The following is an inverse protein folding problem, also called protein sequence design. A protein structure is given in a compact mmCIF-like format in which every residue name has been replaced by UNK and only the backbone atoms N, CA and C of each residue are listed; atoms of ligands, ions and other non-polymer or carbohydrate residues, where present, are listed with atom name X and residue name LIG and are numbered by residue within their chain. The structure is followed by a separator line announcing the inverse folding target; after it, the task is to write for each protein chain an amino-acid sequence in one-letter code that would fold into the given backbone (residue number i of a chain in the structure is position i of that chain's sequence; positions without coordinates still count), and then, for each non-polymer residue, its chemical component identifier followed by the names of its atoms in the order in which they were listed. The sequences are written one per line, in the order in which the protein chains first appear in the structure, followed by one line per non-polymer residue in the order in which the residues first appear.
data_IF_025018099469
#
_entry.id   IF_025018099469
#
_cell.length_a   1.000
_cell.length_b   1.000
_cell.length_c   1.000
_cell.angle_alpha   90.00
_cell.angle_beta   90.00
_cell.angle_gamma   90.00
#
_symmetry.space_group_name_H-M   'P 1'
#
loop_
_entity.id
_entity.type
_entity.pdbx_description
1 polymer ?
#
# COMPACT_ATOMS: atom_id res chain seq x y z
N UNK A 1 -11.90 15.41 -3.03
CA UNK A 1 -10.76 15.35 -3.01
C UNK A 1 -10.82 13.50 -3.16
N UNK A 2 -9.48 13.53 -4.15
CA UNK A 2 -9.29 11.83 -5.02
C UNK A 2 -8.49 11.52 -4.16
N UNK A 3 -8.32 10.22 -4.13
CA UNK A 3 -6.87 9.80 -3.35
C UNK A 3 -6.11 9.25 -4.55
N UNK A 4 -4.64 9.24 -3.89
CA UNK A 4 -3.49 9.69 -4.96
C UNK A 4 -2.69 8.47 -3.78
N UNK A 5 -1.70 7.77 -4.52
CA UNK A 5 -0.64 7.12 -3.85
C UNK A 5 0.78 7.94 -4.52
N UNK A 6 1.36 7.75 -3.13
CA UNK A 6 2.72 8.17 -3.23
C UNK A 6 3.59 7.65 -3.93
N UNK A 7 4.55 8.26 -4.15
CA UNK A 7 5.80 7.85 -4.68
C UNK A 7 7.35 9.01 -4.65
N UNK A 8 7.54 7.75 -3.90
CA UNK A 8 9.20 8.34 -3.48
C UNK A 8 10.45 8.59 -4.21
N UNK A 9 11.07 9.82 -4.13
CA UNK A 9 12.15 9.64 -5.12
C UNK A 9 13.96 8.96 -4.17
N UNK A 10 14.55 8.38 -4.76
CA UNK A 10 16.00 8.10 -4.61
C UNK A 10 16.61 9.20 -4.20
N UNK A 11 16.78 10.36 -5.15
CA UNK A 11 17.27 11.62 -4.68
C UNK A 11 16.26 12.73 -4.99
N UNK A 12 16.16 13.63 -4.40
CA UNK A 12 15.26 14.71 -4.17
C UNK A 12 15.63 15.55 -5.65
N UNK A 13 14.27 16.19 -6.07
CA UNK A 13 14.69 17.05 -7.08
C UNK A 13 14.57 18.73 -6.39
N UNK A 14 15.01 19.67 -7.37
CA UNK A 14 15.28 20.45 -6.67
C UNK A 14 14.28 21.77 -7.74
N UNK A 15 13.58 22.78 -6.87
CA UNK A 15 12.55 23.15 -7.38
C UNK A 15 13.53 24.28 -7.62
N UNK A 16 12.97 25.08 -9.23
CA UNK A 16 13.71 25.87 -9.66
C UNK A 16 13.56 27.63 -9.22
N UNK A 17 12.39 27.72 -8.74
CA UNK A 17 11.66 29.09 -8.23
C UNK A 17 11.88 29.19 -6.41
N UNK A 18 12.20 28.51 -5.86
CA UNK A 18 12.45 28.58 -4.19
C UNK A 18 13.73 27.27 -3.58
N UNK A 19 13.74 26.59 -4.28
CA UNK A 19 15.18 25.41 -4.61
C UNK A 19 15.06 24.77 -3.31
N UNK A 20 13.72 24.74 -2.98
CA UNK A 20 12.99 24.02 -1.93
C UNK A 20 13.46 22.59 -2.99
N UNK A 21 13.88 21.73 -1.90
CA UNK A 21 13.73 19.98 -2.13
C UNK A 21 12.49 19.29 -2.29
N UNK A 22 12.21 18.05 -3.44
CA UNK A 22 11.01 17.92 -3.89
C UNK A 22 11.20 16.15 -3.39
N UNK A 23 10.99 15.50 -2.53
CA UNK A 23 11.03 14.03 -2.16
C UNK A 23 10.28 13.05 -3.14
N UNK A 24 8.99 13.29 -3.27
CA UNK A 24 7.84 12.46 -4.05
C UNK A 24 7.10 13.20 -4.93
N UNK A 25 6.79 12.32 -5.83
CA UNK A 25 4.74 12.86 -6.23
C UNK A 25 3.72 12.12 -5.90
N UNK A 26 2.95 12.20 -6.39
CA UNK A 26 1.16 11.77 -6.41
C UNK A 26 0.80 11.46 -7.40
N UNK A 27 0.42 10.22 -7.89
CA UNK A 27 -0.02 9.80 -9.23
C UNK A 27 -1.27 9.06 -8.98
N UNK A 28 -2.34 9.77 -9.56
CA UNK A 28 -3.77 8.64 -9.84
C UNK A 28 -3.28 7.76 -10.93
N UNK A 29 -2.78 6.96 -11.78
CA UNK A 29 -2.13 6.41 -12.51
C UNK A 29 -2.24 4.65 -12.14
N UNK A 30 -2.07 4.86 -10.32
CA UNK A 30 -2.18 3.30 -9.93
C UNK A 30 -3.51 3.33 -9.19
N UNK A 31 -3.73 2.05 -8.40
CA UNK A 31 -5.46 1.78 -7.91
C UNK A 31 -5.69 2.38 -7.11
N UNK A 32 -4.90 4.00 -6.50
CA UNK A 32 -5.35 5.10 -5.67
C UNK A 32 -6.06 4.49 -4.20
N UNK A 33 -4.91 3.07 -3.72
CA UNK A 33 -5.02 3.15 -2.54
C UNK A 33 -4.35 3.68 -1.33
N UNK A 34 -3.90 5.16 -1.63
CA UNK A 34 -3.01 6.13 -0.20
C UNK A 34 -1.78 5.08 0.28
N UNK A 35 -1.63 4.17 -0.59
CA UNK A 35 -0.07 4.10 -0.46
C UNK A 35 1.31 4.68 -0.97
N UNK A 36 2.36 4.15 -0.60
CA UNK A 36 3.98 4.88 -0.60
C UNK A 36 4.58 3.87 -1.14
N UNK A 37 4.93 4.14 -2.10
CA UNK A 37 6.05 3.50 -3.24
C UNK A 37 7.38 3.78 -3.35
N UNK A 38 8.43 3.51 -3.45
CA UNK A 38 9.88 3.37 -3.53
C UNK A 38 10.37 1.97 -4.99
N UNK A 39 11.24 3.05 -5.45
CA UNK A 39 11.99 1.56 -6.06
C UNK A 39 12.26 0.39 -5.75
N UNK A 40 11.36 -0.46 -6.60
CA UNK A 40 11.49 -2.03 -6.29
C UNK A 40 10.38 -2.20 -5.44
N UNK A 41 9.69 -1.79 -5.50
CA UNK A 41 8.28 -2.39 -4.71
C UNK A 41 7.22 -2.34 -6.16
N UNK A 42 6.33 -3.65 -5.80
CA UNK A 42 5.59 -4.09 -6.25
C UNK A 42 4.14 -3.01 -6.17
N UNK A 43 3.70 -2.66 -7.33
CA UNK A 43 2.63 -2.12 -7.30
C UNK A 43 1.32 -2.23 -8.34
N UNK A 44 1.84 -3.66 -8.80
CA UNK A 44 0.59 -4.21 -9.66
C UNK A 44 0.66 -5.15 -10.13
N UNK A 45 0.48 -5.80 -11.12
CA UNK A 45 0.17 -7.11 -11.53
C UNK A 45 1.68 -7.09 -12.79
N UNK A 46 2.25 -9.06 -13.11
CA UNK A 46 3.51 -8.88 -13.47
C UNK A 46 3.10 -8.72 -14.96
N UNK A 47 1.61 -8.61 -15.60
CA UNK A 47 1.63 -8.01 -16.75
C UNK A 47 1.64 -6.15 -17.08
N UNK A 48 1.73 -5.76 -16.39
CA UNK A 48 1.89 -4.39 -16.27
C UNK A 48 3.04 -3.48 -16.68
N UNK A 49 3.01 -2.94 -17.85
CA UNK A 49 4.56 -2.37 -18.33
C UNK A 49 3.88 -0.61 -18.90
N UNK A 50 4.07 0.09 -17.82
CA UNK A 50 3.76 1.47 -18.53
C UNK A 50 4.84 2.75 -17.83
N UNK A 51 5.08 3.53 -18.91
CA UNK A 51 5.70 4.93 -18.37
C UNK A 51 4.60 6.04 -18.04
N UNK A 52 4.47 5.87 -16.86
CA UNK A 52 3.60 7.59 -16.61
C UNK A 52 4.90 8.82 -16.38
N UNK A 53 4.03 9.83 -16.96
CA UNK A 53 4.59 11.16 -17.53
C UNK A 53 3.69 11.90 -15.94
N UNK A 54 4.09 12.09 -14.89
CA UNK A 54 4.22 13.38 -13.84
C UNK A 54 4.82 14.21 -14.02
N UNK A 55 4.24 15.76 -13.48
CA UNK A 55 4.62 17.01 -13.69
C UNK A 55 4.57 17.26 -11.70
N UNK A 56 6.04 17.46 -11.80
CA UNK A 56 6.43 18.27 -10.15
C UNK A 56 5.83 18.94 -9.47
N UNK A 57 5.00 18.86 -8.46
CA UNK A 57 4.76 19.88 -7.42
C UNK A 57 5.56 20.43 -6.48
N UNK A 58 5.48 21.43 -6.54
CA UNK A 58 6.43 22.31 -4.95
C UNK A 58 5.59 22.21 -4.11
N UNK A 59 5.74 21.71 -3.08
CA UNK A 59 4.86 22.25 -1.45
C UNK A 59 5.41 23.66 -1.26
N UNK A 60 6.40 23.91 -1.25
CA UNK A 60 6.55 25.34 -0.75
C UNK A 60 6.40 26.22 -1.40
N UNK A 61 5.91 26.66 -2.79
CA UNK A 61 5.28 27.05 -3.59
C UNK A 61 4.19 26.75 -4.00
N UNK A 62 3.76 25.41 -3.69
CA UNK A 62 2.46 25.30 -3.61
C UNK A 62 1.53 25.53 -5.23
N UNK A 63 2.85 24.98 -6.11
CA UNK A 63 2.42 24.83 -7.49
C UNK A 63 3.46 24.32 -8.34
N UNK A 64 3.04 23.58 -9.62
CA UNK A 64 3.46 22.35 -10.28
C UNK A 64 4.68 23.61 -10.93
N UNK A 65 5.41 23.23 -11.12
CA UNK A 65 6.68 23.75 -11.75
C UNK A 65 7.74 23.55 -13.30
N UNK A 66 6.54 22.83 -14.05
CA UNK A 66 6.71 22.71 -15.47
C UNK A 66 7.96 21.41 -15.58
N UNK A 67 8.39 20.80 -14.53
CA UNK A 67 9.60 19.76 -14.78
C UNK A 67 8.38 18.35 -14.80
N UNK A 68 8.70 17.32 -16.04
CA UNK A 68 7.93 16.20 -15.88
C UNK A 68 9.29 14.86 -15.14
N UNK A 69 8.71 14.45 -14.46
CA UNK A 69 9.32 12.81 -14.07
C UNK A 69 8.86 11.77 -14.94
N UNK A 70 9.09 11.10 -15.53
CA UNK A 70 8.94 9.58 -16.32
C UNK A 70 9.22 8.74 -15.19
N UNK A 71 7.95 8.21 -14.60
CA UNK A 71 8.00 7.03 -13.81
C UNK A 71 7.84 5.45 -14.43
N UNK A 72 8.64 4.52 -14.27
CA UNK A 72 8.81 3.31 -15.38
C UNK A 72 8.62 1.84 -14.27
N UNK A 73 7.20 1.68 -14.84
CA UNK A 73 6.77 0.45 -14.35
C UNK A 73 6.93 -0.73 -15.44
N UNK A 74 7.29 -2.09 -14.70
CA UNK A 74 7.67 -2.86 -15.74
C UNK A 74 7.38 -4.10 -14.51
N UNK A 75 6.44 -5.17 -15.66
CA UNK A 75 6.05 -6.51 -15.05
C UNK A 75 5.05 -6.29 -13.36
N UNK A 76 4.62 -5.31 -13.14
CA UNK A 76 3.69 -4.58 -11.90
C UNK A 76 5.05 -4.29 -10.95
N UNK A 77 6.38 -4.07 -11.30
CA UNK A 77 7.52 -3.40 -10.38
C UNK A 77 7.42 -1.92 -10.90
N UNK A 78 7.64 -1.32 -9.63
CA UNK A 78 8.67 0.14 -9.86
C UNK A 78 9.69 0.44 -10.16
N UNK A 79 10.30 0.04 -11.76
CA UNK A 79 11.62 -0.32 -11.69
C UNK A 79 12.53 1.10 -11.46
N UNK A 80 12.18 2.17 -11.53
CA UNK A 80 12.87 3.95 -11.59
C UNK A 80 11.91 4.91 -12.15
N UNK A 81 12.72 6.14 -11.97
CA UNK A 81 12.01 7.18 -12.34
C UNK A 81 13.15 8.20 -12.75
N UNK A 82 12.99 8.64 -14.21
CA UNK A 82 13.88 9.49 -15.11
C UNK A 82 13.27 10.66 -15.48
N UNK A 83 14.51 11.41 -15.85
CA UNK A 83 13.66 12.91 -16.17
C UNK A 83 13.36 13.05 -17.93
N UNK A 84 13.60 11.84 -18.67
CA UNK A 84 13.07 11.92 -19.89
C UNK A 84 12.69 10.94 -20.38
N UNK A 85 11.98 10.80 -21.43
CA UNK A 85 10.93 9.75 -22.05
C UNK A 85 11.99 8.52 -22.97
N UNK A 86 13.36 9.17 -23.33
CA UNK A 86 13.77 8.46 -24.17
C UNK A 86 14.96 7.56 -22.93
N UNK A 87 15.13 8.16 -22.03
CA UNK A 87 15.72 7.45 -20.56
C UNK A 87 14.67 6.42 -20.01
N UNK A 88 13.52 6.90 -20.14
CA UNK A 88 12.48 5.79 -19.38
C UNK A 88 12.62 4.61 -20.45
N UNK A 89 12.30 4.75 -21.64
CA UNK A 89 12.15 3.52 -22.77
C UNK A 89 13.47 2.92 -22.58
N UNK A 90 14.42 3.44 -22.62
CA UNK A 90 15.71 2.48 -22.37
C UNK A 90 15.83 1.93 -21.47
N UNK A 91 15.75 2.31 -20.27
CA UNK A 91 15.57 1.65 -19.68
C UNK A 91 14.70 0.27 -19.15
N UNK A 92 13.08 0.64 -19.62
CA UNK A 92 12.62 -0.57 -20.14
C UNK A 92 13.47 -1.91 -21.14
N UNK A 93 14.10 -1.36 -22.07
CA UNK A 93 14.11 -2.35 -23.17
C UNK A 93 15.90 -2.97 -22.80
N UNK A 94 16.76 -2.39 -22.07
CA UNK A 94 17.75 -3.04 -21.42
C UNK A 94 17.60 -3.91 -20.19
N UNK A 95 16.75 -4.07 -19.81
CA UNK A 95 16.43 -4.94 -18.57
C UNK A 95 16.31 -6.36 -19.01
N UNK A 96 16.70 -7.51 -18.56
CA UNK A 96 16.43 -9.09 -18.75
C UNK A 96 15.02 -9.41 -18.15
N UNK A 97 14.38 -9.93 -18.98
CA UNK A 97 13.02 -10.55 -18.51
C UNK A 97 13.10 -11.61 -17.79
N UNK A 98 14.09 -12.55 -17.68
CA UNK A 98 14.10 -13.68 -16.87
C UNK A 98 13.99 -12.96 -15.56
N UNK A 99 15.19 -11.99 -15.04
CA UNK A 99 15.56 -11.45 -13.73
C UNK A 99 14.42 -10.93 -13.08
N UNK A 100 13.64 -10.23 -14.31
CA UNK A 100 12.66 -9.25 -14.02
C UNK A 100 11.18 -10.48 -13.06
N UNK A 101 10.88 -11.35 -14.30
CA UNK A 101 10.26 -12.20 -13.50
C UNK A 101 10.52 -12.74 -11.89
N UNK A 102 11.76 -13.55 -11.79
CA UNK A 102 12.27 -13.88 -10.78
C UNK A 102 11.90 -12.57 -9.54
N UNK A 103 12.16 -11.33 -9.94
CA UNK A 103 12.27 -10.38 -9.21
C UNK A 103 10.54 -9.99 -8.84
N UNK A 104 9.53 -10.39 -9.54
CA UNK A 104 8.44 -9.78 -9.29
C UNK A 104 7.64 -10.84 -8.10
N UNK A 105 8.33 -12.37 -8.47
CA UNK A 105 7.45 -13.62 -7.51
C UNK A 105 8.44 -13.19 -6.18
N UNK A 106 9.20 -12.68 -5.91
CA UNK A 106 10.07 -12.37 -4.84
C UNK A 106 8.81 -11.14 -3.85
N UNK A 107 8.99 -10.03 -4.90
CA UNK A 107 8.46 -8.63 -4.24
C UNK A 107 6.70 -9.15 -3.95
N UNK A 108 6.17 -9.90 -4.81
CA UNK A 108 4.89 -9.89 -5.13
C UNK A 108 4.48 -10.67 -3.77
N UNK A 109 5.32 -11.84 -3.62
CA UNK A 109 4.92 -12.85 -2.44
C UNK A 109 4.78 -11.61 -0.95
N UNK A 110 5.63 -10.67 -0.68
CA UNK A 110 5.70 -9.53 0.16
C UNK A 110 4.53 -8.90 -0.02
N UNK A 111 4.72 -8.32 -0.82
CA UNK A 111 3.32 -7.40 -1.53
C UNK A 111 2.13 -7.83 -0.80
N UNK A 112 1.57 -9.08 -1.13
CA UNK A 112 0.75 -9.76 -0.98
C UNK A 112 0.50 -10.15 0.73
N UNK A 113 1.53 -10.23 1.25
CA UNK A 113 1.98 -10.44 2.86
C UNK A 113 1.25 -9.62 3.51
N UNK A 114 1.81 -8.08 2.95
CA UNK A 114 1.49 -6.59 3.55
C UNK A 114 0.20 -6.55 2.89
N UNK A 115 -0.41 -6.64 2.40
CA UNK A 115 -2.05 -6.79 2.03
C UNK A 115 -2.73 -7.63 2.73
N UNK A 116 -2.79 -8.78 3.13
CA UNK A 116 -3.05 -9.74 3.58
C UNK A 116 -3.16 -9.33 5.15
N UNK A 117 -2.08 -9.05 6.02
CA UNK A 117 -1.89 -8.29 6.73
C UNK A 117 -2.69 -7.14 7.25
N UNK A 118 -2.77 -5.61 6.29
CA UNK A 118 -4.02 -4.46 6.43
C UNK A 118 -5.08 -5.59 6.67
N UNK A 119 -5.60 -6.56 5.84
CA UNK A 119 -7.04 -6.89 5.81
C UNK A 119 -6.88 -7.73 6.77
N UNK A 120 -6.22 -7.84 7.28
CA UNK A 120 -6.46 -8.89 8.67
C UNK A 120 -7.03 -7.94 9.82
N UNK A 121 -6.09 -6.86 9.65
CA UNK A 121 -6.46 -6.18 10.96
C UNK A 121 -7.76 -5.20 10.65
N UNK A 122 -8.30 -4.64 9.87
CA UNK A 122 -9.54 -4.25 8.86
C UNK A 122 -10.31 -5.23 9.54
N UNK A 123 -10.42 -5.91 9.24
CA UNK A 123 -11.26 -7.84 9.47
C UNK A 123 -11.25 -7.37 10.99
N UNK A 124 -10.29 -7.59 11.88
CA UNK A 124 -10.50 -7.61 13.28
C UNK A 124 -11.46 -6.23 13.54
N UNK A 125 -10.80 -5.38 13.50
CA UNK A 125 -11.64 -3.88 13.64
C UNK A 125 -12.71 -3.73 13.91
N UNK A 126 -13.72 -4.32 12.09
CA UNK A 126 -15.04 -4.93 11.85
C UNK A 126 -15.53 -5.51 12.94
N UNK A 127 -15.00 -6.59 13.16
CA UNK A 127 -15.49 -7.78 14.26
C UNK A 127 -15.45 -7.26 15.91
N UNK A 128 -14.39 -6.65 15.74
CA UNK A 128 -14.68 -6.02 17.41
C UNK A 128 -15.71 -4.72 17.24
N UNK A 129 -15.94 -4.18 16.48
CA UNK A 129 -16.92 -2.87 16.09
C UNK A 129 -17.93 -3.71 16.34
N UNK A 130 -18.69 -4.66 16.10
CA UNK A 130 -19.88 -5.37 16.06
C UNK A 130 -19.75 -6.18 17.08
N UNK A 131 -18.96 -6.85 17.33
CA UNK A 131 -18.72 -7.19 18.55
C UNK A 131 -19.23 -6.81 20.37
N UNK A 132 -18.45 -5.93 20.27
CA UNK A 132 -18.95 -4.48 21.23
C UNK A 132 -19.73 -3.65 21.28
N UNK A 133 -19.99 -3.35 19.90
CA UNK A 133 -21.39 -2.51 19.50
C UNK A 133 -22.78 -3.00 19.63
N UNK A 134 -23.07 -4.18 18.76
CA UNK A 134 -24.22 -5.34 19.69
C UNK A 134 -24.30 -5.58 20.99
N UNK A 135 -23.75 -5.53 21.34
CA UNK A 135 -23.11 -6.03 22.55
C UNK A 135 -23.56 -7.58 22.75
N UNK A 136 -22.79 -8.80 21.77
CA UNK A 136 -22.57 -9.76 21.45
C UNK A 136 -22.02 -10.37 22.61
N UNK A 137 -21.30 -10.05 22.96
CA UNK A 137 -20.30 -10.76 24.49
C UNK A 137 -21.83 -10.57 25.25
N UNK A 138 -22.55 -10.01 25.83
CA UNK A 138 -22.99 -10.12 26.72
C UNK A 138 -24.41 -11.33 26.51
N UNK A 139 -24.58 -11.59 24.91
CA UNK A 139 -25.15 -12.71 24.91
C UNK A 139 -25.22 -13.75 25.13
N UNK A 140 -25.93 -14.58 25.50
CA UNK A 140 -25.60 -16.36 26.21
C UNK A 140 -25.40 -17.03 24.51
N UNK A 141 -24.08 -17.59 24.67
CA UNK A 141 -23.37 -18.53 23.30
C UNK A 141 -24.34 -19.97 22.80
N UNK A 142 -26.04 -19.75 23.32
CA UNK A 142 -26.99 -20.26 22.11
C UNK A 142 -27.35 -20.15 21.21
N UNK A 143 -27.25 -19.03 20.61
CA UNK A 143 -27.78 -18.15 20.09
C UNK A 143 -27.06 -17.97 18.25
N UNK A 144 -26.94 -19.08 17.91
CA UNK A 144 -26.80 -19.08 16.31
C UNK A 144 -25.41 -19.61 15.56
N UNK A 145 -25.24 -20.73 15.39
CA UNK A 145 -24.56 -21.84 14.86
C UNK A 145 -23.60 -20.64 13.45
N UNK A 146 -24.87 -19.52 12.78
CA UNK A 146 -24.15 -18.38 12.26
C UNK A 146 -23.00 -16.96 12.79
N UNK A 147 -23.57 -16.75 13.92
CA UNK A 147 -22.79 -16.22 14.69
C UNK A 147 -21.20 -16.61 14.96
N UNK A 148 -21.28 -17.93 15.38
CA UNK A 148 -19.99 -18.52 15.35
C UNK A 148 -19.21 -19.00 14.24
N UNK A 149 -19.55 -19.20 13.30
CA UNK A 149 -19.09 -18.80 11.57
C UNK A 149 -18.77 -17.42 11.50
N UNK A 150 -19.50 -16.41 12.22
CA UNK A 150 -19.00 -15.17 11.36
C UNK A 150 -17.64 -14.79 11.89
N UNK A 151 -17.28 -14.82 13.44
CA UNK A 151 -16.27 -14.70 14.12
C UNK A 151 -15.47 -15.63 14.79
N UNK A 152 -15.49 -16.87 13.52
CA UNK A 152 -14.07 -17.71 13.81
C UNK A 152 -12.37 -17.61 13.88
N UNK A 153 -12.58 -16.64 13.15
CA UNK A 153 -11.38 -16.54 12.84
C UNK A 153 -10.37 -15.34 14.40
N UNK A 154 -11.48 -14.22 14.79
CA UNK A 154 -10.89 -13.46 15.83
C UNK A 154 -11.81 -13.75 16.65
N UNK A 155 -12.08 -14.91 17.25
CA UNK A 155 -12.96 -15.11 18.09
C UNK A 155 -11.96 -15.49 19.01
N UNK A 156 -10.97 -16.02 19.29
CA UNK A 156 -9.73 -16.06 20.46
C UNK A 156 -9.76 -14.83 20.48
N UNK A 157 -9.23 -13.80 20.55
CA UNK A 157 -8.99 -12.66 20.47
C UNK A 157 -9.92 -11.75 20.89
N UNK A 158 -11.68 -11.92 20.84
CA UNK A 158 -12.65 -11.03 21.44
C UNK A 158 -13.11 -11.96 22.57
N UNK A 159 -13.08 -13.29 22.68
CA UNK A 159 -13.40 -13.84 23.71
C UNK A 159 -13.31 -13.86 24.57
N UNK A 160 -14.00 -13.56 25.93
CA UNK A 160 -13.74 -13.69 27.57
C UNK A 160 -12.23 -12.39 27.59
N UNK A 161 -12.76 -11.63 26.90
CA UNK A 161 -12.10 -10.35 26.91
C UNK A 161 -13.29 -9.03 27.62
N UNK A 162 -12.55 -8.46 28.76
CA UNK A 162 -13.83 -7.70 29.30
C UNK A 162 -14.36 -6.14 28.50
N UNK A 163 -12.95 -5.35 27.89
CA UNK A 163 -13.50 -4.35 26.90
C UNK A 163 -12.47 -4.32 25.50
N UNK A 164 -12.45 -3.98 24.93
CA UNK A 164 -12.29 -3.49 23.69
C UNK A 164 -10.85 -3.39 23.59
N UNK A 165 -10.60 -2.68 24.55
CA UNK A 165 -8.52 -2.47 24.63
C UNK A 165 -7.94 -3.69 24.65
N UNK A 166 -8.43 -4.60 26.12
CA UNK A 166 -7.98 -5.92 26.22
C UNK A 166 -7.74 -6.99 24.93
N UNK A 167 -9.16 -6.53 23.86
CA UNK A 167 -8.80 -7.74 22.58
C UNK A 167 -7.79 -6.97 21.56
N UNK A 168 -7.96 -6.06 21.52
CA UNK A 168 -6.69 -5.04 20.84
C UNK A 168 -5.49 -5.31 21.07
N UNK A 169 -5.22 -5.42 22.82
CA UNK A 169 -3.62 -5.90 23.11
C UNK A 169 -3.75 -7.49 22.82
N UNK A 170 -4.67 -8.45 22.96
CA UNK A 170 -4.47 -9.82 22.89
C UNK A 170 -4.56 -10.18 20.88
N UNK A 171 -5.05 -8.84 20.11
CA UNK A 171 -4.57 -9.34 18.92
C UNK A 171 -3.27 -9.06 18.43
N UNK A 172 -2.58 -7.71 18.66
CA UNK A 172 -1.12 -7.31 18.92
C UNK A 172 -0.49 -8.54 19.38
N UNK A 173 -0.21 -8.49 20.37
CA UNK A 173 0.78 -9.20 21.05
C UNK A 173 0.46 -11.02 20.20
N UNK A 174 -0.05 -11.59 19.95
CA UNK A 174 -0.69 -12.43 19.43
C UNK A 174 -0.39 -12.85 17.86
N UNK A 175 0.22 -11.65 16.91
CA UNK A 175 0.65 -11.55 15.83
C UNK A 175 1.73 -11.30 15.41
N UNK A 176 2.39 -10.35 16.83
CA UNK A 176 4.16 -10.35 16.92
C UNK A 176 4.86 -11.05 17.15
N UNK A 177 4.83 -12.83 17.34
CA UNK A 177 4.92 -14.21 17.71
C UNK A 177 5.00 -14.87 16.55
#
# INVERSE_FOLDING_TARGET
MGMFDTIYFDKAYTCPKCQGKIYSTQTKSFENLLEAYHVKDCIGHAEEMRIIKEELFCDNCSKFIGKNVYIIVGRGILLGITETSEEAKKLLNDLNPEKLVLWYHDLYRRYIGERNEKRSYGRFLEDLSEWYGERLHERPETDSAFERLRFIWNSRHLKGCINPVESIERFITMNLE
#
